data_IF_661834366409
#
_entry.id   IF_661834366409
#
_cell.length_a   1.000
_cell.length_b   1.000
_cell.length_c   1.000
_cell.angle_alpha   90.00
_cell.angle_beta   90.00
_cell.angle_gamma   90.00
#
_symmetry.space_group_name_H-M   'P 1'
#
loop_
_entity.id
_entity.type
_entity.pdbx_description
1 polymer ?
#
# COMPACT_ATOMS: atom_id res chain seq x y z
N UNK A 1 -4.46 -2.69 -19.31
CA UNK A 1 -3.15 -1.76 -19.35
C UNK A 1 -2.01 -2.04 -20.00
N UNK A 2 -0.75 -1.21 -20.59
CA UNK A 2 0.23 -2.17 -21.15
C UNK A 2 1.02 -1.93 -19.67
N UNK A 3 2.40 -2.35 -19.53
CA UNK A 3 3.21 -3.14 -18.60
C UNK A 3 3.97 -1.62 -17.95
N UNK A 4 3.74 -0.25 -18.91
CA UNK A 4 4.28 0.75 -18.15
C UNK A 4 3.23 1.77 -17.19
N UNK A 5 2.06 1.61 -18.16
CA UNK A 5 0.88 1.57 -16.98
C UNK A 5 0.85 1.24 -15.61
N UNK A 6 1.08 -0.11 -15.69
CA UNK A 6 1.21 -1.20 -14.47
C UNK A 6 2.69 -0.63 -13.78
N UNK A 7 3.49 -0.08 -13.71
CA UNK A 7 4.96 0.33 -13.49
C UNK A 7 4.54 1.64 -12.79
N UNK A 8 4.16 2.25 -13.71
CA UNK A 8 3.65 3.72 -12.97
C UNK A 8 2.57 4.01 -11.96
N UNK A 9 1.59 3.07 -11.31
CA UNK A 9 0.99 2.97 -10.62
C UNK A 9 1.63 2.07 -9.23
N UNK A 10 2.65 1.30 -9.55
CA UNK A 10 3.42 0.28 -8.78
C UNK A 10 4.37 1.35 -8.03
N UNK A 11 4.73 2.10 -9.02
CA UNK A 11 5.55 3.50 -8.28
C UNK A 11 5.08 4.48 -7.54
N UNK A 12 4.02 4.79 -7.72
CA UNK A 12 2.84 5.69 -7.05
C UNK A 12 2.68 4.79 -5.59
N UNK A 13 1.94 3.71 -5.67
CA UNK A 13 1.83 3.16 -4.15
C UNK A 13 3.48 2.66 -3.62
N UNK A 14 4.39 2.87 -4.08
CA UNK A 14 5.71 2.86 -3.64
C UNK A 14 5.49 4.22 -2.71
N UNK A 15 5.55 5.25 -3.43
CA UNK A 15 5.20 6.35 -3.00
C UNK A 15 4.04 7.10 -1.66
N UNK A 16 3.41 6.62 -1.99
CA UNK A 16 2.06 6.41 -0.95
C UNK A 16 2.06 5.61 0.42
N UNK A 17 2.90 4.57 0.34
CA UNK A 17 3.28 3.67 0.78
C UNK A 17 4.25 4.23 2.07
N UNK A 18 5.59 5.30 1.71
CA UNK A 18 6.45 5.81 2.20
C UNK A 18 5.48 6.70 3.07
N UNK A 19 4.95 7.64 2.56
CA UNK A 19 3.99 8.80 2.71
C UNK A 19 3.14 8.26 4.64
N UNK A 20 2.26 7.06 4.18
CA UNK A 20 1.99 6.59 5.63
C UNK A 20 2.59 6.11 6.83
N UNK A 21 3.86 5.28 6.00
CA UNK A 21 4.85 5.06 6.52
C UNK A 21 5.17 5.84 7.90
N UNK A 22 5.71 6.83 7.74
CA UNK A 22 6.18 8.53 8.28
C UNK A 22 4.78 8.93 9.04
N UNK A 23 3.64 9.20 8.59
CA UNK A 23 2.80 9.37 9.17
C UNK A 23 2.53 8.59 10.57
N UNK A 24 2.27 7.40 10.36
CA UNK A 24 2.37 6.39 11.34
C UNK A 24 3.65 6.46 12.36
N UNK A 25 4.57 6.90 11.71
CA UNK A 25 6.02 7.02 12.89
C UNK A 25 5.77 8.19 13.47
N UNK A 26 5.10 8.79 13.08
CA UNK A 26 4.85 10.43 13.58
C UNK A 26 3.94 10.27 14.87
N UNK A 27 2.66 9.64 14.39
CA UNK A 27 1.53 9.25 15.47
C UNK A 27 2.45 8.41 16.24
N UNK A 28 3.04 7.48 16.70
CA UNK A 28 3.21 7.11 17.46
C UNK A 28 4.23 7.46 18.32
N UNK A 29 5.45 8.63 17.49
CA UNK A 29 6.47 9.37 18.40
C UNK A 29 5.70 10.49 19.30
N UNK A 30 4.47 10.85 18.69
CA UNK A 30 3.96 12.60 19.16
C UNK A 30 2.89 11.55 20.52
N UNK A 31 2.33 10.50 20.80
CA UNK A 31 1.32 9.32 21.49
C UNK A 31 2.27 8.99 22.69
N UNK A 32 3.67 9.07 22.97
CA UNK A 32 4.03 8.38 24.06
C UNK A 32 4.30 7.70 24.23
N UNK A 33 2.73 6.17 23.49
CA UNK A 33 2.58 4.91 23.92
C UNK A 33 2.89 4.12 22.74
N UNK A 34 3.85 2.89 22.90
CA UNK A 34 4.31 1.97 21.95
C UNK A 34 3.15 1.42 21.50
N UNK A 35 2.27 1.60 20.97
CA UNK A 35 0.95 1.04 20.22
C UNK A 35 1.34 -0.31 19.04
N UNK A 36 1.43 -1.67 20.10
CA UNK A 36 2.08 -2.16 19.01
C UNK A 36 1.10 -2.43 17.51
N UNK A 37 -0.13 -2.00 17.99
CA UNK A 37 -0.79 -2.44 16.47
C UNK A 37 -0.36 -1.69 15.69
N UNK A 38 0.05 -0.42 15.79
CA UNK A 38 0.63 0.67 15.08
C UNK A 38 2.09 0.35 14.69
N UNK A 39 3.13 -0.50 15.49
CA UNK A 39 4.14 -1.15 14.74
C UNK A 39 4.05 -2.28 14.12
N UNK A 40 2.98 -2.67 14.39
CA UNK A 40 2.63 -3.94 13.34
C UNK A 40 2.02 -3.68 12.01
N UNK A 41 1.09 -2.31 12.17
CA UNK A 41 0.82 -1.72 10.92
C UNK A 41 1.61 -0.97 10.09
N UNK A 42 2.66 -0.96 10.78
CA UNK A 42 3.62 0.03 10.15
C UNK A 42 4.65 -0.93 9.57
N UNK A 43 5.16 -2.29 9.76
CA UNK A 43 5.52 -3.46 9.24
C UNK A 43 4.62 -4.53 8.24
N UNK A 44 3.56 -4.24 8.23
CA UNK A 44 2.65 -4.21 7.25
C UNK A 44 3.11 -3.76 6.05
N UNK A 45 2.65 -2.41 6.15
CA UNK A 45 3.12 -1.25 4.90
C UNK A 45 4.65 -1.03 4.54
N UNK A 46 5.24 -1.62 5.25
CA UNK A 46 6.85 -1.72 4.95
C UNK A 46 6.79 -3.30 4.07
N UNK A 47 6.40 -4.07 4.55
CA UNK A 47 6.56 -5.63 3.40
C UNK A 47 5.77 -5.06 2.59
N UNK A 48 4.72 -4.03 2.08
CA UNK A 48 4.04 -4.11 0.99
C UNK A 48 4.65 -3.00 0.20
N UNK A 49 5.40 -2.20 0.18
CA UNK A 49 6.17 -1.32 -0.29
C UNK A 49 7.76 -2.28 -0.84
N UNK A 50 8.05 -2.93 -0.23
CA UNK A 50 9.04 -3.53 -0.47
C UNK A 50 8.80 -4.75 -1.46
N UNK A 51 7.53 -5.41 -1.72
CA UNK A 51 6.72 -6.63 -2.36
C UNK A 51 6.93 -5.45 -3.96
N UNK A 52 6.34 -4.49 -3.61
CA UNK A 52 6.40 -3.35 -4.77
C UNK A 52 7.17 -2.88 -5.40
N UNK A 53 8.54 -2.26 -4.19
CA UNK A 53 9.59 -2.18 -4.91
C UNK A 53 10.10 -3.79 -5.69
N UNK A 54 10.49 -4.75 -5.64
CA UNK A 54 10.89 -5.90 -5.88
C UNK A 54 9.45 -6.07 -7.33
N UNK A 55 8.44 -6.09 -7.06
CA UNK A 55 7.94 -5.82 -8.78
C UNK A 55 8.22 -4.68 -9.47
N UNK A 56 8.39 -3.81 -8.86
CA UNK A 56 8.73 -2.39 -9.77
C UNK A 56 10.45 -3.05 -10.71
N UNK A 57 11.11 -3.96 -10.06
CA UNK A 57 12.60 -4.26 -10.79
C UNK A 57 11.97 -5.16 -11.20
N UNK A 58 11.04 -5.90 -11.36
CA UNK A 58 11.20 -7.45 -12.08
C UNK A 58 10.46 -6.62 -14.09
N UNK A 59 9.22 -5.63 -13.44
CA UNK A 59 8.85 -4.78 -14.52
C UNK A 59 9.71 -4.16 -15.65
N UNK A 60 10.72 -3.49 -14.76
CA UNK A 60 12.04 -2.54 -15.41
C UNK A 60 12.69 -3.86 -15.96
N UNK A 61 12.89 -5.38 -15.70
CA UNK A 61 13.52 -6.28 -16.76
C UNK A 61 13.74 -6.28 -17.81
N UNK A 62 14.65 -6.15 -18.35
CA UNK A 62 14.42 -6.24 -20.12
C UNK A 62 13.85 -7.87 -20.74
N UNK A 63 13.58 -8.70 -19.76
CA UNK A 63 12.86 -9.87 -20.18
C UNK A 63 11.24 -9.26 -20.05
N UNK A 64 10.92 -8.97 -19.23
CA UNK A 64 9.53 -8.42 -18.58
C UNK A 64 8.99 -7.58 -19.76
N UNK A 65 10.55 -6.58 -20.40
CA UNK A 65 9.78 -5.34 -21.37
C UNK A 65 9.60 -6.24 -22.48
N UNK A 66 10.29 -7.52 -23.21
CA UNK A 66 10.32 -7.75 -24.36
C UNK A 66 9.09 -9.22 -24.85
N UNK A 67 8.28 -9.42 -23.27
CA UNK A 67 7.07 -10.30 -23.53
C UNK A 67 6.20 -9.80 -24.27
N UNK A 68 5.26 -10.73 -24.83
CA UNK A 68 4.49 -10.27 -25.73
C UNK A 68 3.28 -10.09 -25.22
N UNK A 69 2.60 -8.63 -25.54
CA UNK A 69 1.47 -8.82 -25.12
C UNK A 69 0.50 -9.08 -25.32
N UNK A 70 0.92 -9.93 -26.21
CA UNK A 70 0.09 -11.00 -27.27
C UNK A 70 0.08 -12.47 -26.78
N UNK A 71 0.33 -12.83 -25.33
CA UNK A 71 0.24 -13.93 -24.23
C UNK A 71 -1.07 -14.76 -24.85
N UNK A 72 -1.60 -16.07 -24.21
CA UNK A 72 -2.27 -16.88 -24.09
C UNK A 72 -3.69 -16.07 -23.01
N UNK A 73 -5.03 -15.88 -23.46
CA UNK A 73 -5.87 -15.10 -22.87
C UNK A 73 -5.75 -14.99 -21.48
N UNK A 74 -5.03 -16.59 -20.61
CA UNK A 74 -4.92 -16.04 -19.26
C UNK A 74 -3.56 -15.61 -18.80
N UNK A 75 -2.37 -15.25 -19.70
CA UNK A 75 -1.99 -14.28 -18.56
C UNK A 75 -2.47 -12.82 -19.44
N UNK A 76 -3.38 -12.44 -20.03
CA UNK A 76 -3.97 -10.90 -20.19
C UNK A 76 -5.15 -10.81 -19.20
N UNK A 77 -5.49 -12.16 -18.49
CA UNK A 77 -6.29 -11.98 -17.28
C UNK A 77 -5.66 -11.59 -15.66
N UNK A 78 -4.30 -12.21 -15.65
CA UNK A 78 -3.23 -12.11 -14.55
C UNK A 78 -3.17 -11.04 -14.55
N UNK A 79 -2.45 -10.18 -15.88
CA UNK A 79 -2.27 -8.88 -15.75
C UNK A 79 -3.40 -7.17 -15.83
N UNK A 80 -4.46 -8.26 -16.33
CA UNK A 80 -5.82 -7.20 -15.71
C UNK A 80 -5.98 -7.19 -14.10
N UNK A 81 -5.61 -8.69 -13.89
CA UNK A 81 -6.11 -8.42 -12.30
C UNK A 81 -4.90 -7.33 -11.33
N UNK A 82 -3.90 -7.68 -11.98
CA UNK A 82 -2.65 -7.12 -11.26
C UNK A 82 -2.85 -5.23 -11.52
N UNK A 83 -3.32 -4.89 -12.58
CA UNK A 83 -3.33 -3.60 -13.07
C UNK A 83 -4.81 -2.82 -12.01
N UNK A 84 -6.20 -4.20 -12.24
CA UNK A 84 -7.12 -3.54 -11.06
C UNK A 84 -6.95 -3.62 -9.44
N UNK A 85 -5.79 -4.31 -9.14
CA UNK A 85 -5.37 -4.29 -7.96
C UNK A 85 -4.76 -3.04 -7.83
N UNK A 86 -3.87 -2.62 -8.46
CA UNK A 86 -3.15 -1.30 -8.05
C UNK A 86 -4.18 -0.35 -8.08
N UNK A 87 -4.83 -0.14 -8.94
CA UNK A 87 -5.73 1.00 -9.23
C UNK A 87 -6.63 1.24 -7.86
N UNK A 88 -7.19 -0.16 -7.43
CA UNK A 88 -8.06 0.04 -6.19
C UNK A 88 -7.21 0.10 -5.19
N UNK A 89 -5.94 -0.19 -5.40
CA UNK A 89 -4.83 -0.34 -4.09
C UNK A 89 -4.72 1.61 -4.02
N UNK A 90 -4.43 2.03 -5.40
CA UNK A 90 -4.22 3.37 -4.84
C UNK A 90 -5.23 4.14 -4.57
N UNK A 91 -6.54 3.94 -4.52
CA UNK A 91 -7.48 4.49 -3.84
C UNK A 91 -7.70 4.43 -2.71
N UNK A 92 -7.25 2.94 -1.86
CA UNK A 92 -7.56 2.55 -1.05
C UNK A 92 -6.19 3.11 -0.02
N UNK A 93 -4.98 2.98 -0.24
CA UNK A 93 -3.76 3.65 0.05
C UNK A 93 -3.70 5.35 0.29
N UNK A 94 -4.73 6.09 -0.59
CA UNK A 94 -4.40 7.51 -0.63
C UNK A 94 -5.54 7.64 0.65
N UNK A 95 -7.03 6.94 0.43
CA UNK A 95 -7.98 7.38 1.29
C UNK A 95 -7.19 7.06 3.03
N UNK A 96 -6.32 6.18 3.00
CA UNK A 96 -5.49 5.97 4.48
C UNK A 96 -4.73 6.78 4.86
N UNK A 97 -3.99 7.57 3.81
CA UNK A 97 -3.26 8.51 4.23
C UNK A 97 -3.94 9.67 4.75
N UNK A 98 -5.19 9.88 3.60
CA UNK A 98 -5.89 11.26 4.36
C UNK A 98 -6.73 11.06 5.69
N UNK A 99 -6.87 9.78 5.93
CA UNK A 99 -7.21 9.34 7.32
C UNK A 99 -6.06 9.54 8.61
N UNK A 100 -4.96 9.13 8.23
CA UNK A 100 -3.79 9.77 9.13
C UNK A 100 -3.31 11.43 9.07
N UNK A 101 -3.34 11.33 8.12
CA UNK A 101 -3.60 13.36 8.33
C UNK A 101 -4.78 13.72 9.11
N UNK A 102 -5.50 13.37 8.73
CA UNK A 102 -6.61 14.02 10.21
C UNK A 102 -6.81 13.85 11.26
N UNK A 103 -5.77 12.30 11.92
CA UNK A 103 -5.66 12.20 12.88
C UNK A 103 -4.45 12.84 13.44
N UNK A 104 -3.48 13.27 12.76
CA UNK A 104 -2.42 13.97 13.26
C UNK A 104 -2.34 15.67 12.95
N UNK A 105 -3.58 15.85 12.45
CA UNK A 105 -4.02 17.25 13.06
C UNK A 105 -3.62 17.78 14.26
N UNK A 106 -2.78 18.85 14.44
CA UNK A 106 -2.28 19.47 15.66
C UNK A 106 -3.10 20.43 15.91
N UNK A 107 -3.64 20.68 17.03
CA UNK A 107 -4.57 21.73 17.69
C UNK A 107 -3.38 21.83 19.48
N UNK A 108 -4.06 23.58 19.63
CA UNK A 108 -3.16 23.77 20.25
C UNK A 108 -3.57 23.97 22.23
N UNK A 109 -4.58 22.85 22.32
CA UNK A 109 -4.77 22.34 23.68
C UNK A 109 -5.42 20.68 23.32
N UNK A 110 -4.68 20.25 24.39
CA UNK A 110 -4.55 18.65 24.22
C UNK A 110 -4.50 18.11 23.61
N UNK A 111 -3.39 18.31 22.79
CA UNK A 111 -3.04 17.51 21.30
C UNK A 111 -2.37 16.34 21.05
N UNK A 112 -1.85 15.87 22.26
CA UNK A 112 -1.82 14.44 22.78
C UNK A 112 -2.94 13.86 22.75
N UNK A 113 -3.64 14.01 23.88
CA UNK A 113 -4.51 12.96 24.56
C UNK A 113 -5.55 12.72 22.80
N UNK A 114 -5.89 14.60 22.63
CA UNK A 114 -6.90 14.36 20.83
C UNK A 114 -6.78 13.41 20.13
N UNK A 115 -5.55 13.56 19.58
CA UNK A 115 -4.97 12.82 18.81
C UNK A 115 -4.85 10.79 19.14
N UNK A 116 -4.31 10.68 20.13
CA UNK A 116 -5.01 9.28 20.96
C UNK A 116 -6.51 8.65 20.75
N UNK A 117 -6.88 9.63 21.43
CA UNK A 117 -8.66 9.49 20.71
C UNK A 117 -9.26 9.53 19.75
N UNK A 118 -8.65 10.50 18.48
CA UNK A 118 -8.83 9.67 17.28
C UNK A 118 -8.36 8.58 16.06
N UNK A 119 -6.98 8.55 17.15
CA UNK A 119 -6.33 7.13 16.19
C UNK A 119 -7.64 6.03 16.83
N UNK A 120 -7.84 5.91 18.48
CA UNK A 120 -8.98 5.00 19.36
C UNK A 120 -10.42 5.01 18.15
N UNK A 121 -10.54 5.97 18.11
CA UNK A 121 -12.34 5.77 17.12
C UNK A 121 -12.07 5.61 16.12
N UNK A 122 -10.28 5.47 14.72
CA UNK A 122 -10.44 5.26 13.54
C UNK A 122 -9.83 3.72 13.50
N UNK A 123 -9.88 2.62 14.76
CA UNK A 123 -9.33 1.46 14.58
C UNK A 123 -9.79 -0.07 13.96
N UNK A 124 -10.79 0.50 13.75
CA UNK A 124 -12.02 -0.18 12.95
C UNK A 124 -11.40 -0.26 11.58
N UNK A 125 -11.30 1.09 10.90
CA UNK A 125 -11.09 1.89 9.58
C UNK A 125 -9.40 1.01 9.09
N UNK A 126 -8.63 1.52 10.56
CA UNK A 126 -7.04 0.72 10.27
C UNK A 126 -7.07 -0.60 10.11
N UNK A 127 -8.53 -1.53 10.87
CA UNK A 127 -8.50 -2.61 10.89
C UNK A 127 -8.93 -3.47 9.34
N UNK A 128 -9.86 -2.57 8.80
CA UNK A 128 -10.61 -2.95 7.34
C UNK A 128 -9.03 -2.48 6.37
N UNK A 129 -8.68 -1.68 6.43
CA UNK A 129 -6.93 -1.25 5.64
C UNK A 129 -6.05 -2.47 5.74
N UNK A 130 -5.43 -2.96 7.09
CA UNK A 130 -5.02 -4.10 6.82
C UNK A 130 -5.64 -5.18 6.30
N UNK A 131 -7.18 -5.68 6.16
CA UNK A 131 -7.46 -6.61 5.53
C UNK A 131 -7.18 -6.34 3.94
N UNK A 132 -7.71 -5.31 3.35
CA UNK A 132 -7.61 -4.69 1.97
C UNK A 132 -5.72 -4.86 2.15
N UNK A 133 -5.06 -4.46 2.35
CA UNK A 133 -4.16 -4.32 2.46
C UNK A 133 -3.14 -5.57 2.23
N UNK A 134 -3.52 -6.37 3.03
CA UNK A 134 -3.36 -7.93 2.72
C UNK A 134 -3.63 -9.01 1.47
N UNK A 135 -4.77 -8.20 1.11
CA UNK A 135 -5.70 -9.05 0.02
C UNK A 135 -5.09 -8.65 -0.95
N UNK A 136 -4.50 -7.31 -1.47
CA UNK A 136 -4.09 -6.99 -2.51
C UNK A 136 -2.83 -7.46 -2.89
N UNK A 137 -1.95 -7.53 -1.34
CA UNK A 137 -0.67 -8.25 -1.57
C UNK A 137 -0.35 -9.72 -2.34
N UNK A 138 -1.52 -10.44 -1.50
CA UNK A 138 -1.60 -11.67 -2.02
C UNK A 138 -2.09 -11.92 -3.64
N UNK A 139 -3.24 -11.10 -3.74
CA UNK A 139 -3.72 -10.95 -5.46
C UNK A 139 -2.73 -10.76 -6.18
N UNK A 140 -1.79 -9.70 -6.21
CA UNK A 140 -0.43 -9.54 -6.84
C UNK A 140 0.48 -10.56 -7.04
N UNK A 141 0.77 -10.94 -5.50
CA UNK A 141 2.32 -11.82 -5.62
C UNK A 141 1.61 -13.29 -6.12
N UNK A 142 0.10 -13.41 -6.76
CA UNK A 142 -0.14 -14.71 -6.80
C UNK A 142 -0.10 -14.59 -8.69
N UNK A 143 -1.08 -13.46 -9.11
CA UNK A 143 -0.93 -13.16 -10.21
C UNK A 143 0.35 -12.91 -10.84
N UNK A 144 1.44 -11.96 -10.20
CA UNK A 144 2.57 -11.83 -10.93
C UNK A 144 3.61 -13.09 -10.58
N UNK A 145 3.36 -14.41 -10.17
CA UNK A 145 4.04 -15.67 -10.32
C UNK A 145 3.45 -16.18 -11.54
N UNK A 146 1.94 -16.28 -12.01
CA UNK A 146 2.04 -16.77 -12.69
C UNK A 146 2.14 -15.80 -14.17
N UNK A 147 2.12 -14.97 -14.17
CA UNK A 147 3.21 -13.42 -15.61
C UNK A 147 4.51 -14.01 -15.66
N UNK A 148 5.07 -14.41 -14.50
CA UNK A 148 6.73 -14.32 -15.05
C UNK A 148 7.20 -16.08 -14.66
N UNK A 149 5.98 -17.08 -14.72
CA UNK A 149 6.30 -18.62 -14.86
C UNK A 149 6.46 -18.48 -16.52
#
# INVERSE_FOLDING_TARGET
MDPFSVTLGVISLIGTSAKIITSLKDVVDSSRGVDRRLQMLISDVEMFKAMLESMKGMLESKEVRSLPLHATGDLTSHWNTISVCIQDGEKMMSGFADMLEKIDKSVDFMDSTRKVLRLKSSWEDISVFQTQLSAYRQTISVSLQVVLM
#
